data_IF_706218170053
#
_entry.id   IF_706218170053
#
_cell.length_a   1.000
_cell.length_b   1.000
_cell.length_c   1.000
_cell.angle_alpha   90.00
_cell.angle_beta   90.00
_cell.angle_gamma   90.00
#
_symmetry.space_group_name_H-M   'P 1'
#
loop_
_entity.id
_entity.type
_entity.pdbx_description
1 polymer ?
#
# COMPACT_ATOMS: atom_id res chain seq x y z
N UNK A 1 -15.50 -6.03 8.08
CA UNK A 1 -14.82 -4.51 7.47
C UNK A 1 -13.75 -3.74 7.96
N UNK A 2 -13.55 -4.46 8.96
CA UNK A 2 -11.52 -3.50 9.26
C UNK A 2 -10.52 -3.90 8.05
N UNK A 3 -11.11 -5.41 7.16
CA UNK A 3 -10.13 -5.48 6.16
C UNK A 3 -10.21 -4.64 5.04
N UNK A 4 -11.39 -4.15 5.02
CA UNK A 4 -11.39 -3.02 3.37
C UNK A 4 -10.81 -1.75 4.25
N UNK A 5 -10.77 -1.55 5.62
CA UNK A 5 -10.41 -0.08 5.78
C UNK A 5 -8.87 0.41 5.64
N UNK A 6 -7.94 -0.78 5.52
CA UNK A 6 -6.80 -0.92 5.34
C UNK A 6 -6.14 -0.28 4.01
N UNK A 7 -5.43 0.59 4.04
CA UNK A 7 -4.43 1.24 2.81
C UNK A 7 -3.79 0.06 2.19
N UNK A 8 -4.52 -1.26 1.84
CA UNK A 8 -3.87 -2.40 0.99
C UNK A 8 -4.81 -2.26 -0.32
N UNK A 9 -3.75 -1.88 -1.43
CA UNK A 9 -4.94 -2.30 -3.09
C UNK A 9 -5.30 -3.89 -2.99
N UNK A 10 -4.81 -5.05 -1.66
CA UNK A 10 -4.82 -5.94 -2.34
C UNK A 10 -6.37 -6.81 -1.11
N UNK A 11 -6.51 -5.64 -0.93
CA UNK A 11 -7.89 -5.98 0.04
C UNK A 11 -9.21 -6.59 0.02
N UNK A 12 -9.46 -6.33 -1.04
CA UNK A 12 -10.75 -7.06 -2.35
C UNK A 12 -10.16 -8.35 -2.29
N UNK A 13 -9.06 -8.50 -3.00
CA UNK A 13 -8.39 -10.02 -3.19
C UNK A 13 -8.75 -10.80 -2.21
N UNK A 14 -8.10 -10.32 -0.83
CA UNK A 14 -7.93 -11.27 0.31
C UNK A 14 -9.29 -11.57 0.83
N UNK A 15 -10.53 -10.65 0.96
CA UNK A 15 -11.46 -10.76 0.82
C UNK A 15 -12.42 -11.92 0.25
N UNK A 16 -12.20 -11.91 -1.07
CA UNK A 16 -12.39 -12.55 -1.91
C UNK A 16 -11.90 -14.31 -1.64
N UNK A 17 -10.71 -14.19 -1.20
CA UNK A 17 -10.29 -15.56 -0.86
C UNK A 17 -10.60 -16.28 0.07
N UNK A 18 -10.76 -15.44 1.35
CA UNK A 18 -11.62 -15.94 2.23
C UNK A 18 -12.89 -16.02 2.39
N UNK A 19 -13.58 -15.52 1.65
CA UNK A 19 -14.96 -16.20 1.50
C UNK A 19 -15.58 -17.13 0.62
N UNK A 20 -14.37 -17.40 -0.53
CA UNK A 20 -14.49 -19.13 -1.25
C UNK A 20 -13.56 -19.59 -0.51
N UNK A 21 -13.36 -19.82 0.48
CA UNK A 21 -12.34 -20.79 1.42
C UNK A 21 -13.51 -21.13 2.34
N UNK A 22 -14.16 -19.95 2.96
CA UNK A 22 -15.61 -19.71 4.20
C UNK A 22 -16.54 -21.15 3.48
N UNK A 23 -17.04 -20.93 1.93
CA UNK A 23 -18.35 -20.92 1.34
C UNK A 23 -17.57 -22.85 0.90
N UNK A 24 -16.24 -23.27 0.86
CA UNK A 24 -16.23 -24.40 0.67
C UNK A 24 -16.23 -25.36 1.89
N UNK A 25 -16.08 -24.76 2.56
CA UNK A 25 -16.32 -25.68 4.44
C UNK A 25 -18.03 -25.13 4.63
N UNK A 26 -18.77 -24.83 3.90
CA UNK A 26 -20.20 -24.62 4.25
C UNK A 26 -21.12 -25.58 3.36
N UNK A 27 -21.62 -26.13 4.47
CA UNK A 27 -22.96 -27.38 3.22
C UNK A 27 -24.15 -26.62 2.92
N UNK A 28 -24.64 -25.97 3.58
CA UNK A 28 -26.04 -25.07 3.41
C UNK A 28 -26.23 -23.43 3.26
N UNK A 29 -25.13 -22.85 3.92
CA UNK A 29 -25.55 -21.37 3.93
C UNK A 29 -24.02 -20.34 4.53
N UNK A 30 -23.98 -19.60 3.63
CA UNK A 30 -23.01 -18.43 4.22
C UNK A 30 -23.71 -16.90 4.32
N UNK A 31 -23.64 -16.66 5.69
CA UNK A 31 -24.23 -15.07 6.34
C UNK A 31 -22.99 -14.62 6.26
N UNK A 32 -22.96 -13.20 5.58
CA UNK A 32 -21.97 -12.70 5.76
C UNK A 32 -22.92 -10.96 6.38
N UNK A 33 -22.19 -10.46 7.83
CA UNK A 33 -22.87 -9.36 8.49
C UNK A 33 -21.56 -8.89 7.96
N UNK A 34 -22.35 -7.04 7.47
CA UNK A 34 -21.56 -6.18 7.54
C UNK A 34 -22.37 -4.79 7.49
N UNK A 35 -21.65 -3.31 7.69
CA UNK A 35 -22.22 -1.97 7.91
C UNK A 35 -22.67 -1.49 6.90
N UNK A 36 -21.41 -2.00 5.47
CA UNK A 36 -21.91 -1.21 4.58
C UNK A 36 -22.36 -2.52 3.03
N UNK A 37 -23.27 -2.73 3.10
CA UNK A 37 -23.82 -3.55 2.32
C UNK A 37 -24.40 -3.35 0.90
N UNK A 38 -24.89 -2.61 0.89
CA UNK A 38 -24.30 -1.67 -0.62
C UNK A 38 -22.75 -1.99 -1.55
N UNK A 39 -21.66 -2.04 -0.75
CA UNK A 39 -20.51 -2.75 -1.47
C UNK A 39 -20.68 -4.31 -1.86
N UNK A 40 -21.72 -4.94 -1.32
CA UNK A 40 -21.47 -6.62 -1.45
C UNK A 40 -23.10 -7.19 -2.21
N UNK A 41 -23.69 -5.98 -2.70
CA UNK A 41 -25.09 -6.57 -3.16
C UNK A 41 -25.34 -6.91 -4.83
N UNK A 42 -23.92 -6.45 -5.31
CA UNK A 42 -24.08 -6.99 -6.75
C UNK A 42 -23.69 -8.90 -6.89
N UNK A 43 -24.61 -9.16 -8.13
CA UNK A 43 -24.62 -10.50 -8.11
C UNK A 43 -23.65 -11.18 -8.41
N UNK A 44 -22.21 -10.93 -8.40
CA UNK A 44 -20.94 -11.52 -8.96
C UNK A 44 -20.70 -11.54 -7.73
N UNK A 45 -20.25 -10.78 -6.35
CA UNK A 45 -20.20 -10.69 -4.95
C UNK A 45 -21.13 -11.96 -4.16
N UNK A 46 -22.03 -11.81 -5.02
CA UNK A 46 -23.50 -12.79 -3.49
C UNK A 46 -23.15 -14.33 -4.25
N UNK A 47 -22.80 -14.52 -5.59
CA UNK A 47 -22.44 -16.07 -6.17
C UNK A 47 -21.01 -16.21 -6.00
N UNK A 48 -20.31 -15.63 -5.72
CA UNK A 48 -18.86 -15.65 -5.38
C UNK A 48 -18.10 -15.87 -6.81
N UNK A 49 -18.47 -15.64 -7.76
CA UNK A 49 -17.91 -15.66 -9.11
C UNK A 49 -16.62 -14.66 -9.27
N UNK A 50 -15.86 -15.25 -8.84
CA UNK A 50 -14.36 -14.87 -8.33
C UNK A 50 -13.56 -14.76 -9.95
N UNK A 51 -13.95 -15.03 -10.78
CA UNK A 51 -13.31 -14.41 -12.17
C UNK A 51 -13.60 -13.17 -12.27
N UNK A 52 -15.03 -13.30 -11.82
CA UNK A 52 -15.11 -11.70 -12.70
C UNK A 52 -15.44 -10.30 -11.51
N UNK A 53 -15.28 -11.32 -10.35
CA UNK A 53 -14.37 -10.32 -9.39
C UNK A 53 -13.34 -9.83 -9.73
N UNK A 54 -12.34 -10.71 -9.81
CA UNK A 54 -10.89 -10.47 -9.94
C UNK A 54 -10.82 -9.53 -11.45
N UNK A 55 -11.79 -10.10 -12.29
CA UNK A 55 -11.53 -9.38 -14.08
C UNK A 55 -11.49 -7.75 -13.55
N UNK A 56 -12.52 -7.52 -12.97
CA UNK A 56 -13.16 -5.98 -12.14
C UNK A 56 -12.22 -5.31 -11.09
N UNK A 57 -11.55 -5.90 -10.55
CA UNK A 57 -10.99 -5.76 -9.98
C UNK A 57 -9.16 -4.80 -10.43
N UNK A 58 -8.82 -5.99 -11.16
CA UNK A 58 -7.97 -5.48 -12.45
C UNK A 58 -8.08 -4.68 -13.18
N UNK A 59 -9.09 -4.48 -13.94
CA UNK A 59 -9.94 -3.09 -14.53
C UNK A 59 -9.89 -1.69 -13.76
N UNK A 60 -9.99 -1.82 -12.38
CA UNK A 60 -9.53 -0.76 -11.45
C UNK A 60 -8.35 -0.40 -10.99
N UNK A 61 -7.39 -1.49 -10.78
CA UNK A 61 -6.28 -1.34 -10.53
C UNK A 61 -5.26 -0.50 -11.83
N UNK A 62 -5.94 -1.19 -13.44
CA UNK A 62 -4.99 -0.65 -14.53
C UNK A 62 -6.14 1.05 -14.54
N UNK A 63 -6.91 1.24 -14.35
CA UNK A 63 -7.53 2.85 -14.02
C UNK A 63 -6.77 3.71 -13.12
N UNK A 64 -6.36 2.95 -11.71
CA UNK A 64 -5.94 3.48 -11.10
C UNK A 64 -4.49 3.91 -10.89
N UNK A 65 -3.64 3.00 -12.12
CA UNK A 65 -2.29 2.51 -11.77
C UNK A 65 -1.72 1.82 -10.63
N UNK A 66 -1.96 1.15 -10.27
CA UNK A 66 -2.06 0.07 -9.11
C UNK A 66 -1.03 -1.08 -9.54
N UNK A 67 -0.94 -1.87 -8.75
CA UNK A 67 -0.37 -3.15 -9.07
C UNK A 67 -1.29 -4.46 -9.80
N UNK A 68 -0.97 -4.99 -10.78
CA UNK A 68 0.46 -5.42 -11.02
C UNK A 68 1.06 -4.23 -12.35
N UNK A 69 -0.21 -3.86 -12.81
CA UNK A 69 0.48 -2.73 -13.83
C UNK A 69 1.34 -1.40 -13.66
N UNK A 70 1.84 -1.27 -12.22
CA UNK A 70 2.58 -0.47 -11.64
C UNK A 70 3.14 -0.85 -10.42
N UNK A 71 4.37 -0.46 -10.01
CA UNK A 71 4.51 -0.60 -9.09
C UNK A 71 4.55 0.20 -7.31
N UNK A 72 4.24 -0.06 -6.46
CA UNK A 72 4.30 0.70 -5.32
C UNK A 72 5.52 0.80 -4.27
N UNK A 73 6.31 1.72 -4.29
CA UNK A 73 7.29 1.37 -3.28
C UNK A 73 7.30 2.62 -1.84
N UNK A 74 7.07 1.58 -0.76
CA UNK A 74 7.19 2.65 0.51
C UNK A 74 8.53 3.11 1.08
N UNK A 75 8.61 4.06 0.99
CA UNK A 75 10.03 4.51 2.06
C UNK A 75 9.68 4.75 3.33
N UNK A 76 10.09 4.08 4.26
CA UNK A 76 9.43 3.90 5.82
C UNK A 76 10.89 5.12 6.13
N UNK A 77 10.44 5.81 6.63
CA UNK A 77 11.52 6.49 7.65
C UNK A 77 11.34 5.96 9.94
N UNK A 78 11.89 5.91 10.09
CA UNK A 78 11.68 5.61 11.68
C UNK A 78 12.91 6.16 12.57
N UNK A 79 12.54 7.43 13.71
CA UNK A 79 13.62 7.62 14.56
C UNK A 79 12.49 7.71 16.19
N UNK A 80 13.60 7.97 16.86
CA UNK A 80 13.24 8.35 18.24
C UNK A 80 12.76 10.02 18.50
N UNK A 81 13.14 10.90 17.66
CA UNK A 81 12.91 12.20 17.81
C UNK A 81 12.29 12.35 16.86
N UNK A 82 10.81 13.09 17.37
CA UNK A 82 9.65 13.12 15.90
C UNK A 82 10.13 14.61 15.07
N UNK A 83 10.75 16.18 15.42
CA UNK A 83 11.29 16.97 14.42
C UNK A 83 11.98 16.41 13.95
N UNK A 84 13.02 15.77 14.31
CA UNK A 84 14.10 15.28 13.39
C UNK A 84 13.71 14.07 12.14
N UNK A 85 12.89 13.29 12.73
CA UNK A 85 12.34 12.32 11.89
C UNK A 85 10.84 12.54 10.74
N UNK A 86 10.56 14.17 11.27
CA UNK A 86 9.55 14.78 10.40
C UNK A 86 10.60 15.56 8.94
N UNK A 87 11.14 16.59 9.67
CA UNK A 87 11.99 17.09 8.80
C UNK A 87 13.20 15.86 7.90
N UNK A 88 13.87 14.71 8.20
CA UNK A 88 14.15 13.76 7.21
C UNK A 88 13.10 13.46 6.56
N UNK A 89 12.32 13.19 6.71
CA UNK A 89 11.02 12.79 5.65
C UNK A 89 10.41 13.89 4.96
N UNK A 90 10.42 15.22 4.92
CA UNK A 90 10.35 16.21 4.16
C UNK A 90 11.40 16.66 3.34
N UNK A 91 12.70 16.64 3.70
CA UNK A 91 13.67 16.87 2.76
C UNK A 91 14.39 15.71 2.21
N UNK A 92 14.05 14.43 1.95
CA UNK A 92 13.93 13.26 1.68
C UNK A 92 12.69 13.63 0.21
N UNK A 93 11.80 14.22 0.95
CA UNK A 93 10.61 14.26 -0.05
C UNK A 93 10.84 15.05 -1.62
N UNK A 94 10.98 16.16 -0.70
CA UNK A 94 11.54 17.17 -1.47
C UNK A 94 12.97 16.75 -2.30
N UNK A 95 14.12 16.12 -2.09
CA UNK A 95 15.03 15.80 -2.60
C UNK A 95 14.68 14.67 -3.75
N UNK A 96 14.00 13.81 -3.70
CA UNK A 96 13.22 12.81 -4.50
C UNK A 96 12.34 13.38 -5.83
N UNK A 97 11.72 14.26 -5.20
CA UNK A 97 10.54 15.04 -5.85
C UNK A 97 11.41 15.68 -7.17
N UNK A 98 12.59 16.79 -6.58
CA UNK A 98 12.95 17.56 -7.37
C UNK A 98 14.00 16.56 -8.57
N UNK A 99 14.29 15.47 -7.92
CA UNK A 99 15.27 14.68 -9.01
C UNK A 99 14.24 13.54 -10.44
N UNK A 100 13.02 13.23 -10.04
CA UNK A 100 12.66 12.60 -9.97
C UNK A 100 11.83 13.02 -11.73
N UNK A 101 11.90 12.84 -13.15
CA UNK A 101 10.90 13.34 -14.10
C UNK A 101 10.23 11.59 -14.57
N UNK A 102 10.76 10.32 -13.75
CA UNK A 102 9.90 9.02 -14.42
C UNK A 102 9.05 8.33 -13.38
N UNK A 103 8.93 8.92 -12.18
CA UNK A 103 8.14 8.58 -10.69
C UNK A 103 7.30 9.42 -10.50
N UNK A 104 6.00 8.70 -9.87
CA UNK A 104 5.18 9.65 -9.00
C UNK A 104 5.48 9.56 -7.59
N UNK A 105 6.05 10.39 -6.89
CA UNK A 105 6.36 10.60 -5.73
C UNK A 105 5.34 11.11 -4.50
N UNK A 106 4.24 11.00 -3.88
CA UNK A 106 3.33 11.48 -2.77
C UNK A 106 3.83 11.89 -1.97
N UNK A 107 3.64 13.01 -1.59
CA UNK A 107 3.08 13.23 -0.04
C UNK A 107 3.70 12.85 1.01
N UNK A 108 4.65 12.81 2.00
CA UNK A 108 4.49 12.31 3.09
C UNK A 108 3.89 11.80 4.16
N UNK A 109 3.32 11.00 4.59
CA UNK A 109 2.38 10.70 5.92
C UNK A 109 2.77 10.18 6.96
N UNK A 110 1.67 10.76 8.10
CA UNK A 110 2.29 9.36 9.18
C UNK A 110 2.05 7.76 9.07
N UNK A 111 3.11 7.10 9.34
CA UNK A 111 2.46 5.45 9.60
C UNK A 111 1.65 4.93 10.32
N UNK A 112 0.76 3.99 10.27
CA UNK A 112 -0.12 3.55 11.09
C UNK A 112 0.18 2.11 11.48
N UNK A 113 0.49 2.61 13.08
CA UNK A 113 0.64 3.48 13.79
C UNK A 113 1.86 4.60 13.90
N UNK A 114 1.51 5.75 13.84
CA UNK A 114 2.27 6.38 14.29
C UNK A 114 3.45 6.61 15.10
N UNK A 115 3.35 5.93 16.07
CA UNK A 115 4.51 5.17 17.31
C UNK A 115 4.30 4.32 17.26
N UNK A 116 5.32 3.81 17.64
CA UNK A 116 5.41 2.69 18.16
C UNK A 116 6.63 2.24 18.82
N UNK A 117 6.55 1.35 20.04
CA UNK A 117 7.82 1.61 20.55
C UNK A 117 8.75 2.50 20.99
N UNK A 118 8.39 3.64 21.31
CA UNK A 118 9.17 4.37 21.12
C UNK A 118 10.00 5.38 19.98
N UNK A 119 9.87 5.06 18.90
CA UNK A 119 10.05 5.28 17.57
C UNK A 119 8.92 6.42 16.97
N UNK A 120 8.68 7.23 16.06
CA UNK A 120 7.99 7.82 14.89
C UNK A 120 8.25 7.15 13.57
N UNK A 121 7.42 7.15 13.21
CA UNK A 121 7.02 6.17 11.77
C UNK A 121 6.29 7.50 10.50
N UNK A 122 7.57 7.40 9.69
CA UNK A 122 6.62 8.53 8.42
C UNK A 122 7.08 7.86 7.06
N UNK A 123 6.16 7.64 6.15
CA UNK A 123 6.61 7.23 4.69
C UNK A 123 6.24 8.17 4.11
N UNK A 124 7.33 7.88 2.57
CA UNK A 124 6.72 8.51 1.55
C UNK A 124 6.44 7.18 0.08
N UNK A 125 5.38 7.29 -0.03
CA UNK A 125 4.68 6.17 -1.49
C UNK A 125 5.62 6.98 -2.59
N UNK A 126 6.13 5.92 -3.42
CA UNK A 126 6.27 5.86 -4.76
C UNK A 126 5.91 5.41 -5.65
N UNK A 127 5.59 5.29 -7.04
CA UNK A 127 5.19 4.65 -7.52
C UNK A 127 5.76 5.22 -9.19
N UNK A 128 5.81 3.65 -9.86
CA UNK A 128 6.85 3.32 -10.91
C UNK A 128 6.16 2.36 -11.49
N UNK A 129 6.69 2.69 -13.01
CA UNK A 129 6.42 1.44 -13.88
C UNK A 129 7.28 0.51 -13.78
N UNK A 130 8.56 0.40 -13.40
CA UNK A 130 9.60 -0.41 -13.86
C UNK A 130 9.82 -0.48 -11.80
N UNK A 131 10.50 -1.78 -11.49
CA UNK A 131 11.07 -1.49 -9.84
C UNK A 131 12.07 -1.48 -9.72
N UNK A 132 12.95 -2.29 -10.57
CA UNK A 132 14.29 -1.90 -11.07
C UNK A 132 15.04 -0.65 -11.60
N UNK A 133 14.45 0.24 -12.57
CA UNK A 133 14.91 1.73 -12.62
C UNK A 133 14.36 2.29 -11.13
N UNK A 134 13.05 2.05 -10.53
CA UNK A 134 12.92 2.30 -8.56
C UNK A 134 14.00 2.00 -7.86
N UNK A 135 14.62 1.23 -8.02
CA UNK A 135 15.51 0.28 -7.03
C UNK A 135 17.22 1.08 -7.51
N UNK A 136 17.33 1.46 -8.67
CA UNK A 136 17.96 2.04 -8.73
C UNK A 136 18.46 3.44 -8.89
N UNK A 137 17.24 4.19 -8.90
CA UNK A 137 16.79 5.64 -8.39
C UNK A 137 17.32 5.88 -7.16
N UNK A 138 16.46 5.06 -6.14
CA UNK A 138 16.35 5.03 -4.53
C UNK A 138 17.58 4.86 -4.21
N UNK A 139 18.40 3.83 -4.89
CA UNK A 139 20.04 3.23 -4.26
C UNK A 139 21.01 4.02 -4.24
N UNK A 140 20.64 4.72 -5.80
CA UNK A 140 21.65 6.09 -5.73
C UNK A 140 21.18 7.32 -5.05
N UNK A 141 19.88 7.43 -4.34
CA UNK A 141 20.18 9.21 -3.48
C UNK A 141 19.18 8.80 -2.15
N UNK A 142 19.49 7.37 -2.07
CA UNK A 142 19.43 7.08 -0.21
C UNK A 142 20.56 7.35 0.24
N UNK A 143 21.64 6.86 -0.49
CA UNK A 143 23.38 6.66 0.14
C UNK A 143 23.67 7.98 0.44
N UNK A 144 23.27 9.03 -0.24
CA UNK A 144 23.45 10.22 0.07
C UNK A 144 23.60 10.88 1.46
N UNK A 145 22.22 10.24 1.48
CA UNK A 145 21.67 11.37 2.81
C UNK A 145 22.48 10.78 4.10
N UNK A 146 22.21 11.75 5.02
CA UNK A 146 23.10 11.67 6.30
C UNK A 146 21.07 11.16 7.44
N UNK A 147 21.21 10.44 7.34
CA UNK A 147 19.67 9.62 8.05
C UNK A 147 20.26 9.36 9.93
N UNK A 148 21.47 10.42 10.40
CA UNK A 148 21.75 10.26 12.01
C UNK A 148 20.51 10.01 12.70
N UNK A 149 20.69 8.89 13.15
CA UNK A 149 19.40 8.48 14.22
C UNK A 149 18.18 8.02 13.78
N UNK A 150 18.25 8.04 12.37
CA UNK A 150 16.98 7.74 11.52
C UNK A 150 17.25 6.35 10.48
N UNK A 151 16.57 5.43 10.78
CA UNK A 151 17.01 4.42 10.33
C UNK A 151 15.93 4.42 8.80
N UNK A 152 15.97 4.60 7.64
CA UNK A 152 15.29 4.27 6.32
C UNK A 152 15.30 2.74 5.97
N UNK A 153 14.14 2.82 5.58
CA UNK A 153 13.69 1.05 4.91
C UNK A 153 12.74 1.22 3.30
N UNK A 154 12.98 0.43 2.67
CA UNK A 154 12.58 0.66 1.63
C UNK A 154 11.82 -1.06 1.30
N UNK A 155 10.34 -0.88 0.66
CA UNK A 155 9.79 -1.74 0.55
C UNK A 155 8.61 -1.89 -0.52
N UNK A 156 8.70 -2.76 -1.50
CA UNK A 156 8.41 -3.16 -3.19
C UNK A 156 7.57 -3.57 -3.21
N UNK A 157 6.27 -3.16 -3.39
CA UNK A 157 4.53 -3.79 -3.58
C UNK A 157 4.65 -4.39 -1.85
N UNK A 158 4.44 -3.75 -1.05
CA UNK A 158 3.98 -4.09 0.16
C UNK A 158 2.79 -4.99 0.49
N UNK A 159 2.57 -6.12 0.76
CA UNK A 159 1.44 -6.80 1.29
C UNK A 159 1.26 -6.77 2.76
#
# INVERSE_FOLDING_TARGET
DSALNMVDFRNNEKLYRLLDELRSLTEEELVIQTRVPEQYQNKEFLNLELNKLFDRELKERKELGLPPYTHLTHINLRGKNLERTKSAVLGLYEKLKGLSKEFEIFEPAESIPAKLRGNFYYQILMRAASVEKAGHFLKLHLKEGHFSGIIVTVDVDPV
#
